data_IF_695261819421
#
_entry.id   IF_695261819421
#
_cell.length_a   1.000
_cell.length_b   1.000
_cell.length_c   1.000
_cell.angle_alpha   90.00
_cell.angle_beta   90.00
_cell.angle_gamma   90.00
#
_symmetry.space_group_name_H-M   'P 1'
#
loop_
_entity.id
_entity.type
_entity.pdbx_description
1 polymer ?
#
# COMPACT_ATOMS: atom_id res chain seq x y z
N UNK A 1 -18.21 -37.07 -19.78
CA UNK A 1 -17.62 -35.77 -20.25
C UNK A 1 -17.46 -36.83 -21.27
N UNK A 2 -17.90 -36.41 -22.82
CA UNK A 2 -17.60 -37.12 -23.86
C UNK A 2 -15.92 -36.19 -24.50
N UNK A 3 -14.90 -36.80 -24.74
CA UNK A 3 -13.62 -37.02 -25.74
C UNK A 3 -13.71 -36.65 -26.64
N UNK A 4 -14.51 -35.44 -27.15
CA UNK A 4 -14.84 -35.44 -28.48
C UNK A 4 -12.60 -34.22 -28.95
N UNK A 5 -12.61 -34.57 -30.20
CA UNK A 5 -11.07 -34.50 -30.45
C UNK A 5 -11.41 -32.89 -31.08
N UNK A 6 -9.87 -31.94 -30.57
CA UNK A 6 -10.02 -30.28 -30.39
C UNK A 6 -9.96 -30.09 -31.88
N UNK A 7 -10.97 -29.83 -32.87
CA UNK A 7 -10.79 -29.57 -34.30
C UNK A 7 -10.43 -28.17 -33.98
N UNK A 8 -9.10 -27.25 -35.10
CA UNK A 8 -8.65 -25.95 -34.89
C UNK A 8 -9.43 -25.24 -36.05
N UNK A 9 -9.31 -24.15 -35.73
CA UNK A 9 -9.84 -22.74 -36.05
C UNK A 9 -9.14 -21.68 -36.51
N UNK A 10 -9.39 -21.05 -37.35
CA UNK A 10 -8.66 -19.63 -37.68
C UNK A 10 -8.60 -18.65 -37.26
N UNK A 11 -7.82 -17.96 -36.92
CA UNK A 11 -8.00 -16.58 -36.21
C UNK A 11 -8.43 -15.64 -36.82
N UNK A 12 -9.73 -14.63 -36.81
CA UNK A 12 -10.15 -13.74 -37.07
C UNK A 12 -9.49 -12.57 -37.39
N UNK A 13 -9.09 -11.52 -35.61
CA UNK A 13 -8.73 -10.55 -35.48
C UNK A 13 -7.42 -10.53 -34.97
N UNK A 14 -6.03 -10.05 -35.74
CA UNK A 14 -4.78 -9.90 -35.35
C UNK A 14 -3.60 -10.70 -35.60
N UNK A 15 -2.61 -10.68 -35.84
CA UNK A 15 -1.38 -10.68 -36.39
C UNK A 15 -1.36 -12.67 -36.02
N UNK A 16 -1.25 -13.24 -36.60
CA UNK A 16 -1.15 -14.73 -36.22
C UNK A 16 -0.23 -15.48 -35.32
N UNK A 17 1.09 -14.74 -35.86
CA UNK A 17 2.20 -15.25 -35.02
C UNK A 17 3.40 -13.91 -35.52
N UNK A 18 4.26 -14.34 -33.85
CA UNK A 18 5.39 -13.39 -34.31
C UNK A 18 7.00 -14.20 -34.17
N UNK A 19 7.27 -14.58 -35.28
CA UNK A 19 8.46 -15.41 -34.62
C UNK A 19 9.57 -14.46 -35.03
N UNK A 20 10.25 -14.62 -33.51
CA UNK A 20 11.59 -14.37 -33.49
C UNK A 20 12.65 -15.43 -33.12
N UNK A 21 13.18 -15.90 -34.13
CA UNK A 21 14.21 -16.37 -34.53
C UNK A 21 14.07 -17.84 -33.90
N UNK A 22 14.21 -18.36 -32.95
CA UNK A 22 14.10 -20.48 -32.13
C UNK A 22 13.11 -20.33 -31.00
N UNK A 23 12.32 -18.78 -30.81
CA UNK A 23 11.31 -18.91 -29.58
C UNK A 23 10.19 -18.88 -29.82
N UNK A 24 9.32 -20.02 -30.29
CA UNK A 24 7.81 -20.32 -30.76
C UNK A 24 7.12 -20.35 -29.59
N UNK A 25 6.44 -18.48 -29.38
CA UNK A 25 5.51 -18.79 -28.56
C UNK A 25 4.08 -18.64 -28.86
N UNK A 26 3.32 -19.24 -29.07
CA UNK A 26 2.40 -19.85 -29.06
C UNK A 26 1.17 -19.29 -28.10
N UNK A 27 0.45 -17.91 -28.32
CA UNK A 27 -0.83 -17.07 -27.37
C UNK A 27 -1.88 -17.62 -28.23
N UNK A 28 -2.64 -18.93 -27.78
CA UNK A 28 -4.27 -19.10 -28.11
C UNK A 28 -4.50 -20.44 -27.25
N UNK A 29 -5.22 -20.38 -26.55
CA UNK A 29 -7.02 -21.37 -26.12
C UNK A 29 -7.73 -21.21 -25.25
N UNK A 30 -8.51 -20.11 -25.07
CA UNK A 30 -10.08 -20.23 -24.27
C UNK A 30 -10.37 -20.58 -24.84
N UNK A 31 -11.48 -21.85 -25.08
CA UNK A 31 -12.68 -22.17 -25.59
C UNK A 31 -13.97 -22.32 -25.21
N UNK A 32 -13.84 -21.45 -23.93
CA UNK A 32 -14.93 -21.18 -23.26
C UNK A 32 -16.05 -20.02 -23.77
N UNK A 33 -17.08 -19.31 -24.09
CA UNK A 33 -17.18 -18.11 -24.25
C UNK A 33 -16.92 -17.45 -22.73
N UNK A 34 -16.40 -16.56 -22.47
CA UNK A 34 -15.95 -15.88 -20.87
C UNK A 34 -16.91 -15.21 -20.83
N UNK A 35 -18.16 -15.62 -20.40
CA UNK A 35 -19.09 -15.18 -19.65
C UNK A 35 -19.23 -15.41 -18.57
N UNK A 36 -18.05 -15.73 -17.90
CA UNK A 36 -17.76 -15.49 -16.08
C UNK A 36 -18.64 -14.47 -15.54
N UNK A 37 -19.40 -14.11 -14.11
CA UNK A 37 -20.24 -13.53 -14.00
C UNK A 37 -19.06 -12.65 -12.91
N UNK A 38 -19.05 -11.42 -12.89
CA UNK A 38 -18.01 -10.36 -12.77
C UNK A 38 -18.79 -9.80 -11.27
N UNK A 39 -19.72 -10.45 -10.62
CA UNK A 39 -20.10 -9.58 -9.53
C UNK A 39 -19.48 -10.18 -8.61
N UNK A 40 -19.11 -9.13 -7.34
CA UNK A 40 -18.65 -10.22 -6.19
C UNK A 40 -19.22 -10.69 -5.35
N UNK A 41 -20.29 -11.14 -5.13
CA UNK A 41 -20.86 -11.89 -3.92
C UNK A 41 -21.21 -13.42 -4.57
N UNK A 42 -19.89 -13.88 -4.68
CA UNK A 42 -19.42 -15.30 -4.77
C UNK A 42 -19.79 -16.27 -3.67
N UNK A 43 -20.51 -17.55 -3.92
CA UNK A 43 -20.70 -18.58 -2.53
C UNK A 43 -19.98 -19.91 -2.84
N UNK A 44 -19.77 -20.46 -2.04
CA UNK A 44 -18.34 -21.31 -2.03
C UNK A 44 -19.75 -22.68 -1.77
N UNK A 45 -19.58 -23.62 -2.34
CA UNK A 45 -20.24 -24.15 -1.77
C UNK A 45 -19.23 -25.76 -1.78
N UNK A 46 -18.59 -25.98 -0.46
CA UNK A 46 -17.52 -27.21 -0.48
C UNK A 46 -17.98 -28.80 -0.78
N UNK A 47 -19.17 -28.70 -0.85
CA UNK A 47 -19.70 -30.34 -1.01
C UNK A 47 -19.84 -30.47 -2.28
N UNK A 48 -20.85 -29.60 -2.67
CA UNK A 48 -20.73 -29.89 -4.65
C UNK A 48 -19.34 -29.16 -5.44
N UNK A 49 -18.54 -28.80 -4.66
CA UNK A 49 -17.35 -27.88 -5.33
C UNK A 49 -17.53 -27.08 -6.36
N UNK A 50 -18.73 -26.13 -5.85
CA UNK A 50 -19.19 -25.36 -6.97
C UNK A 50 -19.18 -24.10 -6.41
N UNK A 51 -18.73 -22.80 -7.51
CA UNK A 51 -18.86 -21.66 -7.07
C UNK A 51 -19.96 -21.38 -7.60
N UNK A 52 -21.10 -20.36 -6.84
CA UNK A 52 -21.44 -19.83 -8.01
C UNK A 52 -21.64 -18.03 -7.51
N UNK A 53 -22.73 -17.37 -8.10
CA UNK A 53 -23.21 -16.21 -7.93
C UNK A 53 -24.47 -15.98 -7.11
N UNK A 54 -24.44 -15.25 -5.99
CA UNK A 54 -25.82 -15.04 -5.59
C UNK A 54 -26.62 -13.71 -6.16
N UNK A 55 -25.93 -13.23 -6.73
CA UNK A 55 -26.70 -12.22 -7.89
C UNK A 55 -27.51 -12.39 -9.24
N UNK A 56 -26.18 -13.39 -9.82
CA UNK A 56 -26.66 -13.51 -11.04
C UNK A 56 -27.17 -15.40 -11.38
N UNK A 57 -27.28 -15.45 -10.13
CA UNK A 57 -27.44 -17.27 -9.95
C UNK A 57 -26.91 -18.28 -11.11
N UNK A 58 -25.82 -17.84 -11.54
CA UNK A 58 -24.78 -18.39 -12.30
C UNK A 58 -23.98 -19.33 -11.79
N UNK A 59 -23.55 -20.30 -12.17
CA UNK A 59 -21.89 -21.12 -11.57
C UNK A 59 -21.07 -20.03 -12.33
N UNK A 60 -19.94 -19.92 -11.50
CA UNK A 60 -18.70 -18.91 -11.69
C UNK A 60 -17.56 -20.44 -11.96
N UNK A 61 -16.84 -19.94 -12.72
CA UNK A 61 -15.50 -21.19 -12.84
C UNK A 61 -14.88 -20.55 -11.14
N UNK A 62 -13.99 -22.04 -10.94
CA UNK A 62 -13.46 -21.87 -10.03
C UNK A 62 -11.87 -21.17 -10.12
N UNK A 63 -11.47 -21.50 -11.59
CA UNK A 63 -10.34 -20.38 -11.49
C UNK A 63 -10.54 -19.11 -11.78
N UNK A 64 -11.90 -18.26 -12.10
CA UNK A 64 -11.83 -17.23 -12.73
C UNK A 64 -12.20 -16.52 -11.00
N UNK A 65 -13.14 -17.36 -10.52
CA UNK A 65 -12.99 -17.04 -8.79
C UNK A 65 -12.34 -16.82 -8.32
N UNK A 66 -11.16 -17.68 -8.62
CA UNK A 66 -9.74 -17.51 -7.61
C UNK A 66 -8.70 -16.11 -8.41
N UNK A 67 -8.84 -15.74 -9.62
CA UNK A 67 -8.36 -14.54 -10.06
C UNK A 67 -9.21 -13.26 -9.41
N UNK A 68 -10.29 -12.93 -9.19
CA UNK A 68 -11.35 -12.14 -8.38
C UNK A 68 -11.10 -11.80 -7.12
N UNK A 69 -10.97 -13.33 -6.12
CA UNK A 69 -10.03 -12.89 -5.29
C UNK A 69 -8.78 -12.30 -4.98
N UNK A 70 -7.99 -12.53 -6.12
CA UNK A 70 -6.33 -11.96 -5.55
C UNK A 70 -6.43 -10.67 -6.28
N UNK A 71 -7.39 -10.67 -7.49
CA UNK A 71 -7.91 -8.92 -7.96
C UNK A 71 -7.93 -7.91 -6.59
N UNK A 72 -9.35 -8.55 -5.91
CA UNK A 72 -9.98 -7.66 -4.81
C UNK A 72 -8.65 -7.77 -4.04
N UNK A 73 -7.87 -8.57 -3.72
CA UNK A 73 -7.03 -8.67 -1.93
C UNK A 73 -5.72 -8.01 -2.77
N UNK A 74 -5.42 -7.64 -3.95
CA UNK A 74 -3.80 -7.03 -4.10
C UNK A 74 -4.60 -5.36 -3.85
N UNK A 75 -5.76 -5.14 -4.66
CA UNK A 75 -6.26 -3.74 -4.88
C UNK A 75 -6.33 -3.16 -3.17
N UNK A 76 -7.14 -4.57 -2.54
CA UNK A 76 -6.90 -4.17 -0.75
C UNK A 76 -5.67 -3.86 -0.17
N UNK A 77 -4.71 -4.77 -0.27
CA UNK A 77 -3.34 -4.40 -0.03
C UNK A 77 -2.58 -2.78 -0.39
N UNK A 78 -2.61 -3.20 -1.79
CA UNK A 78 -2.11 -1.39 -2.25
C UNK A 78 -2.84 -0.41 -1.94
N UNK A 79 -4.23 -0.42 -1.52
CA UNK A 79 -4.96 0.56 -0.98
C UNK A 79 -4.06 1.39 0.19
N UNK A 80 -4.48 -0.04 1.46
CA UNK A 80 -3.77 0.13 2.83
C UNK A 80 -2.10 0.33 2.60
N UNK A 81 -1.43 0.08 2.12
CA UNK A 81 -0.02 0.72 1.98
C UNK A 81 -0.21 2.05 1.60
N UNK A 82 -1.02 2.52 0.72
CA UNK A 82 -0.68 4.08 0.52
C UNK A 82 -0.84 4.31 1.62
N UNK A 83 -2.33 4.01 2.15
CA UNK A 83 -3.15 4.60 3.45
C UNK A 83 -1.85 4.95 4.44
N UNK A 84 -1.08 4.08 4.59
CA UNK A 84 -0.08 3.84 5.73
C UNK A 84 1.03 4.72 5.02
N UNK A 85 1.43 5.04 4.34
CA UNK A 85 2.62 5.72 3.62
C UNK A 85 2.08 7.37 3.80
N UNK A 86 0.64 7.39 3.38
CA UNK A 86 0.30 9.02 3.90
C UNK A 86 0.34 9.43 5.51
N UNK A 87 0.06 8.30 5.88
CA UNK A 87 -0.23 8.38 7.70
C UNK A 87 1.18 8.66 8.36
N UNK A 88 2.08 7.79 7.71
CA UNK A 88 3.45 8.22 8.04
C UNK A 88 3.95 9.25 7.60
N UNK A 89 3.90 9.86 6.78
CA UNK A 89 4.23 11.49 6.05
C UNK A 89 3.25 12.38 6.73
N UNK A 90 2.21 12.12 7.09
CA UNK A 90 1.42 12.98 8.26
C UNK A 90 1.74 13.00 9.23
N UNK A 91 1.98 11.66 9.77
CA UNK A 91 2.68 12.11 11.38
C UNK A 91 3.99 12.82 11.28
N UNK A 92 4.87 12.53 10.43
CA UNK A 92 6.43 13.17 10.38
C UNK A 92 6.05 14.46 10.06
N UNK A 93 5.11 14.71 9.54
CA UNK A 93 4.66 16.26 9.60
C UNK A 93 4.03 17.41 10.51
N UNK A 94 3.18 16.54 11.26
CA UNK A 94 2.47 16.94 12.46
C UNK A 94 3.75 16.91 13.68
N UNK A 95 4.88 16.04 13.57
CA UNK A 95 5.68 16.47 14.62
C UNK A 95 6.30 17.78 14.94
N UNK A 96 6.39 18.58 13.93
CA UNK A 96 6.76 19.98 14.33
C UNK A 96 6.22 21.08 14.79
N UNK A 97 4.71 20.63 13.97
CA UNK A 97 3.88 21.84 14.43
C UNK A 97 3.10 21.45 16.07
N UNK A 98 3.23 20.24 16.42
CA UNK A 98 2.86 19.42 17.92
C UNK A 98 4.00 19.82 18.73
N UNK A 99 5.34 20.14 18.30
CA UNK A 99 6.51 20.22 19.40
C UNK A 99 6.29 22.15 19.45
N UNK A 100 6.28 22.90 18.41
CA UNK A 100 5.81 24.18 18.59
C UNK A 100 4.28 24.15 19.60
N UNK A 101 3.20 23.39 19.28
CA UNK A 101 2.08 23.40 20.06
C UNK A 101 2.17 23.23 21.64
N UNK A 102 3.07 22.46 22.07
CA UNK A 102 3.75 21.79 22.86
C UNK A 102 4.37 23.10 23.46
N UNK A 103 5.48 24.06 23.07
CA UNK A 103 6.30 24.85 23.75
C UNK A 103 5.51 25.98 23.90
N UNK A 104 4.55 26.57 23.07
CA UNK A 104 3.33 27.33 23.20
C UNK A 104 2.36 27.27 24.35
N UNK A 105 2.09 25.93 24.32
CA UNK A 105 1.27 25.35 25.50
C UNK A 105 2.06 25.54 27.51
N UNK A 106 3.15 25.48 26.93
CA UNK A 106 4.54 25.80 28.19
C UNK A 106 4.26 27.13 28.78
N UNK A 107 4.65 27.70 27.65
CA UNK A 107 4.33 29.62 28.04
C UNK A 107 3.35 30.20 28.30
N UNK A 108 2.44 29.36 27.48
CA UNK A 108 1.01 29.97 28.04
C UNK A 108 0.55 29.83 29.94
N UNK A 109 1.25 28.83 30.18
CA UNK A 109 1.23 28.47 31.88
C UNK A 109 2.02 30.08 32.17
N UNK A 110 1.39 30.57 33.41
CA UNK A 110 2.11 31.70 33.95
C UNK A 110 3.39 31.21 34.80
N UNK A 111 3.36 30.12 34.96
CA UNK A 111 4.20 29.73 36.05
C UNK A 111 5.59 28.36 35.86
N UNK A 112 5.30 27.81 34.89
CA UNK A 112 5.98 27.05 34.02
C UNK A 112 6.37 27.71 32.49
N UNK A 113 7.83 27.06 32.48
CA UNK A 113 8.54 27.89 31.32
C UNK A 113 9.29 26.11 30.71
N UNK A 114 9.12 25.69 29.09
CA UNK A 114 9.91 24.64 28.58
C UNK A 114 11.20 24.38 29.00
N UNK A 115 11.76 23.49 29.78
CA UNK A 115 13.60 23.44 29.85
C UNK A 115 13.79 22.64 28.59
N UNK A 116 15.36 22.97 27.94
CA UNK A 116 15.77 22.28 27.15
C UNK A 116 16.48 21.22 27.55
N UNK A 117 16.16 20.31 26.30
CA UNK A 117 16.35 19.03 26.80
C UNK A 117 17.91 18.43 27.32
N UNK A 118 18.95 19.45 26.59
CA UNK A 118 20.19 19.43 26.65
C UNK A 118 20.95 20.38 27.72
N UNK A 119 20.86 20.88 28.26
CA UNK A 119 21.05 21.73 29.10
C UNK A 119 20.56 21.66 30.32
N UNK A 120 19.53 21.60 30.05
CA UNK A 120 18.27 21.89 31.33
C UNK A 120 17.86 22.92 31.97
N UNK A 121 18.08 24.21 30.92
CA UNK A 121 17.79 25.23 31.26
C UNK A 121 16.36 26.01 30.88
N UNK A 122 16.14 26.89 31.13
CA UNK A 122 14.31 27.11 30.85
C UNK A 122 14.81 27.80 29.54
N UNK A 123 13.49 28.14 28.89
CA UNK A 123 13.67 28.76 27.72
C UNK A 123 12.12 29.86 27.71
N UNK A 124 12.31 30.90 27.63
CA UNK A 124 11.58 32.00 27.70
C UNK A 124 10.78 32.20 26.30
N UNK A 125 9.96 32.72 25.79
CA UNK A 125 9.30 33.43 24.57
C UNK A 125 10.48 34.48 24.66
N UNK A 126 10.75 35.36 25.22
CA UNK A 126 11.92 36.56 24.72
C UNK A 126 12.94 36.09 24.35
N UNK A 127 13.40 34.62 24.83
CA UNK A 127 14.84 33.90 23.90
C UNK A 127 15.35 33.66 22.90
N UNK A 128 13.77 33.42 21.97
CA UNK A 128 13.77 33.03 20.67
C UNK A 128 12.96 34.05 19.75
N UNK A 129 11.61 34.82 20.61
CA UNK A 129 11.17 35.71 19.66
C UNK A 129 11.79 36.84 18.85
N UNK A 130 13.10 37.35 18.69
CA UNK A 130 14.20 37.52 17.65
C UNK A 130 14.35 36.60 16.94
N UNK A 131 14.07 35.66 16.53
CA UNK A 131 15.08 34.01 15.87
C UNK A 131 15.65 33.10 16.66
N UNK A 132 16.22 32.10 16.24
CA UNK A 132 17.17 30.94 17.10
C UNK A 132 17.97 30.90 16.02
N UNK A 133 19.23 30.45 16.56
CA UNK A 133 20.41 29.72 15.77
C UNK A 133 20.03 28.53 15.31
N UNK A 134 20.94 28.64 14.03
CA UNK A 134 20.40 27.19 13.08
C UNK A 134 21.50 26.69 12.86
N UNK A 135 21.24 25.18 13.36
CA UNK A 135 22.38 24.10 12.72
C UNK A 135 22.19 23.25 11.31
N UNK A 136 22.34 22.14 10.91
CA UNK A 136 22.38 21.41 9.77
C UNK A 136 21.55 19.98 10.39
N UNK A 137 20.54 19.23 10.17
CA UNK A 137 19.52 18.43 10.78
C UNK A 137 20.30 17.06 10.74
N UNK A 138 21.22 17.27 9.72
CA UNK A 138 22.15 15.79 9.21
C UNK A 138 23.13 15.89 10.49
N UNK A 139 23.77 16.86 10.66
CA UNK A 139 25.33 16.58 11.24
C UNK A 139 24.43 16.66 12.94
N UNK A 140 23.48 17.02 13.48
CA UNK A 140 22.48 16.60 14.62
C UNK A 140 22.12 15.11 14.84
N UNK A 141 21.60 14.36 13.99
CA UNK A 141 21.26 13.01 13.68
C UNK A 141 22.68 12.24 13.85
N UNK A 142 23.34 12.28 12.98
CA UNK A 142 24.54 11.63 13.26
C UNK A 142 25.75 11.86 14.27
N UNK A 143 25.51 12.86 15.05
CA UNK A 143 26.09 12.82 16.33
C UNK A 143 25.86 12.44 17.14
N UNK A 144 23.82 12.32 17.10
CA UNK A 144 23.04 11.33 18.59
C UNK A 144 23.17 9.84 17.97
N UNK A 145 24.00 9.27 16.81
CA UNK A 145 24.37 7.88 16.60
C UNK A 145 25.29 7.36 16.72
N UNK A 146 26.77 8.53 16.70
CA UNK A 146 27.57 8.18 17.35
C UNK A 146 27.89 8.23 18.61
N UNK A 147 26.97 8.88 19.39
CA UNK A 147 26.59 9.20 21.13
C UNK A 147 26.04 7.82 21.43
N UNK A 148 24.88 7.40 20.95
CA UNK A 148 24.16 6.12 21.39
C UNK A 148 25.39 4.81 20.57
N UNK A 149 25.82 5.08 19.48
CA UNK A 149 27.12 3.45 19.55
C UNK A 149 28.27 3.94 20.62
N UNK A 150 28.45 4.60 21.21
CA UNK A 150 29.72 4.87 21.81
C UNK A 150 28.79 4.24 23.77
N UNK A 151 27.80 4.58 23.69
CA UNK A 151 27.03 3.72 24.94
C UNK A 151 26.85 2.32 25.16
N UNK A 152 26.87 1.69 24.08
CA UNK A 152 26.57 0.04 23.62
C UNK A 152 28.36 0.20 24.24
#
# INVERSE_FOLDING_TARGET
MSDVPIEPQDYVYGVKVVQIEDLRVARGMTRRPTSSCQHKKLVYDEKERRVWCSDCESEVEPFDAFVGIVGVFSGGMNSLKRRQRELAEAETFQIRSRAAKVMDEAWRSTKMAPLCPHCMTAILPEDVAGGVASTSKALVIAARKRKSEAKT
#
